data_IF_228364405455
#
_entry.id   IF_228364405455
#
_cell.length_a   1.000
_cell.length_b   1.000
_cell.length_c   1.000
_cell.angle_alpha   90.00
_cell.angle_beta   90.00
_cell.angle_gamma   90.00
#
_symmetry.space_group_name_H-M   'P 1'
#
loop_
_entity.id
_entity.type
_entity.pdbx_description
1 polymer ?
#
# COMPACT_ATOMS: atom_id res chain seq x y z
N UNK A 1 60.99 -26.69 14.53
CA UNK A 1 61.03 -25.90 13.18
C UNK A 1 60.56 -26.59 12.02
N UNK A 2 59.57 -25.53 11.26
CA UNK A 2 59.11 -26.47 9.85
C UNK A 2 58.02 -24.56 9.47
N UNK A 3 58.24 -24.71 8.47
CA UNK A 3 58.81 -23.37 7.65
C UNK A 3 57.21 -22.89 7.21
N UNK A 4 57.05 -22.08 7.66
CA UNK A 4 55.70 -20.55 7.20
C UNK A 4 56.15 -20.44 5.81
N UNK A 5 54.55 -21.24 5.17
CA UNK A 5 54.45 -20.74 3.72
C UNK A 5 54.05 -19.27 3.73
N UNK A 6 54.59 -18.16 2.39
CA UNK A 6 53.59 -17.32 2.81
C UNK A 6 52.48 -17.36 1.94
N UNK A 7 51.12 -16.56 2.70
CA UNK A 7 49.77 -16.48 1.95
C UNK A 7 50.00 -15.55 0.78
N UNK A 8 50.20 -15.74 -0.55
CA UNK A 8 49.73 -15.01 -2.01
C UNK A 8 48.70 -13.85 -1.70
N UNK A 9 48.27 -13.26 -2.92
CA UNK A 9 47.17 -12.17 -3.28
C UNK A 9 45.84 -13.20 -3.29
N UNK A 10 44.75 -12.59 -2.99
CA UNK A 10 43.56 -13.01 -3.00
C UNK A 10 42.66 -12.85 -4.16
N UNK A 11 42.21 -13.95 -5.37
CA UNK A 11 41.36 -13.42 -6.35
C UNK A 11 40.10 -14.63 -6.37
N UNK A 12 39.25 -14.48 -7.00
CA UNK A 12 38.16 -13.47 -6.93
C UNK A 12 36.40 -14.47 -7.16
N UNK A 13 35.58 -13.61 -6.54
CA UNK A 13 34.01 -14.18 -6.87
C UNK A 13 33.05 -14.91 -5.96
N UNK A 14 31.78 -14.30 -5.60
CA UNK A 14 30.72 -13.37 -5.78
C UNK A 14 29.72 -13.33 -4.77
N UNK A 15 28.71 -12.53 -5.14
CA UNK A 15 28.16 -11.71 -5.83
C UNK A 15 27.00 -10.25 -5.09
N UNK A 16 28.15 -9.38 -5.41
CA UNK A 16 27.62 -7.93 -5.17
C UNK A 16 26.67 -8.12 -6.18
N UNK A 17 25.46 -8.66 -6.19
CA UNK A 17 24.08 -8.00 -7.46
C UNK A 17 22.81 -8.38 -6.69
N UNK A 18 22.48 -7.32 -5.67
CA UNK A 18 21.38 -7.01 -5.18
C UNK A 18 21.15 -5.01 -5.17
N UNK A 19 22.36 -4.55 -5.79
CA UNK A 19 22.43 -3.22 -5.53
C UNK A 19 22.20 -1.90 -7.22
N UNK A 20 21.37 -2.90 -7.97
CA UNK A 20 21.51 -2.72 -9.68
C UNK A 20 19.76 -2.55 -10.03
N UNK A 21 19.35 -1.36 -9.86
CA UNK A 21 18.15 -0.74 -10.20
C UNK A 21 16.58 -0.61 -9.57
N UNK A 22 17.65 -0.13 -8.02
CA UNK A 22 15.95 0.09 -7.33
C UNK A 22 15.16 1.54 -8.35
N UNK A 23 13.87 1.54 -8.47
CA UNK A 23 13.61 2.11 -9.44
C UNK A 23 13.15 3.67 -8.19
N UNK A 24 13.40 4.80 -8.35
CA UNK A 24 13.13 6.10 -7.68
C UNK A 24 11.39 5.65 -7.31
N UNK A 25 11.30 5.36 -5.97
CA UNK A 25 10.08 5.48 -5.15
C UNK A 25 9.43 6.64 -4.90
N UNK A 26 10.10 7.94 -5.39
CA UNK A 26 9.47 9.58 -5.16
C UNK A 26 7.99 9.57 -5.24
N UNK A 27 7.39 8.38 -6.37
CA UNK A 27 6.36 9.04 -7.20
C UNK A 27 5.54 8.26 -6.12
N UNK A 28 5.59 6.55 -5.87
CA UNK A 28 5.08 6.12 -5.14
C UNK A 28 5.05 6.63 -3.22
N UNK A 29 5.73 7.11 -2.68
CA UNK A 29 5.79 7.81 -1.59
C UNK A 29 4.50 8.73 -1.75
N UNK A 30 4.70 9.67 -2.30
CA UNK A 30 4.10 11.03 -2.92
C UNK A 30 2.73 10.33 -3.65
N UNK A 31 2.22 8.99 -3.99
CA UNK A 31 0.96 8.76 -3.75
C UNK A 31 0.06 8.42 -2.74
N UNK A 32 0.71 7.54 -1.58
CA UNK A 32 0.38 7.54 -0.40
C UNK A 32 0.07 8.54 0.46
N UNK A 33 0.36 10.02 0.07
CA UNK A 33 0.42 11.23 1.37
C UNK A 33 -1.26 11.74 1.03
N UNK A 34 -1.86 11.43 -0.24
CA UNK A 34 -3.06 11.63 -0.57
C UNK A 34 -4.18 11.17 0.39
N UNK A 35 -3.94 10.16 1.26
CA UNK A 35 -4.87 9.18 2.04
C UNK A 35 -4.76 10.31 3.37
N UNK A 36 -3.53 11.02 3.68
CA UNK A 36 -3.16 11.52 4.52
C UNK A 36 -3.63 13.22 4.60
N UNK A 37 -3.52 13.57 3.77
CA UNK A 37 -3.83 15.06 3.20
C UNK A 37 -5.34 15.08 3.05
N UNK A 38 -5.59 14.51 1.60
CA UNK A 38 -6.87 14.55 0.77
C UNK A 38 -6.91 15.76 -0.46
N UNK A 39 -5.56 15.82 -0.61
CA UNK A 39 -4.92 17.12 -1.57
C UNK A 39 -5.00 16.42 -3.04
N UNK A 40 -5.51 16.73 -4.48
CA UNK A 40 -5.32 16.00 -5.39
C UNK A 40 -4.60 16.26 -6.20
N UNK A 41 -3.83 17.66 -6.06
CA UNK A 41 -3.85 18.73 -6.95
C UNK A 41 -2.03 17.69 -6.85
N UNK A 42 -1.23 17.09 -6.14
CA UNK A 42 -0.09 15.82 -6.29
C UNK A 42 -0.27 14.88 -6.39
N UNK A 43 -1.62 14.20 -7.18
CA UNK A 43 -1.56 13.17 -8.20
C UNK A 43 -1.27 13.33 -9.55
N UNK A 44 -1.52 14.76 -10.06
CA UNK A 44 -0.92 15.07 -11.83
C UNK A 44 0.62 15.27 -11.44
N UNK A 45 1.46 14.99 -10.32
CA UNK A 45 2.72 15.12 -10.92
C UNK A 45 3.45 13.75 -10.68
N UNK A 46 2.33 12.95 -10.24
CA UNK A 46 3.12 11.31 -9.58
C UNK A 46 2.68 10.47 -10.59
N UNK A 47 1.02 10.66 -11.42
CA UNK A 47 0.60 9.71 -12.16
C UNK A 47 0.65 9.96 -13.82
N UNK A 48 1.24 9.44 -14.39
CA UNK A 48 0.81 9.32 -16.08
C UNK A 48 0.18 9.60 -16.49
N UNK A 49 -0.26 10.69 -17.70
CA UNK A 49 -1.30 10.96 -17.82
C UNK A 49 -2.29 9.98 -18.50
N UNK A 50 -1.94 8.96 -18.45
CA UNK A 50 -2.56 7.68 -19.15
C UNK A 50 -2.78 6.78 -17.75
N UNK A 51 -2.67 6.97 -16.96
CA UNK A 51 -2.62 6.39 -15.57
C UNK A 51 -3.88 5.54 -15.47
N UNK A 52 -3.88 4.16 -15.12
CA UNK A 52 -4.94 3.51 -15.26
C UNK A 52 -5.07 2.75 -13.74
N UNK A 53 -6.25 2.97 -13.07
CA UNK A 53 -6.37 1.76 -11.95
C UNK A 53 -7.13 0.75 -12.36
N UNK A 54 -6.50 -1.08 -11.52
CA UNK A 54 -6.69 -1.95 -12.07
C UNK A 54 -7.47 -2.94 -10.39
N UNK A 55 -8.62 -3.32 -10.15
CA UNK A 55 -10.04 -2.47 -10.79
C UNK A 55 -9.99 -1.34 -10.58
N UNK A 56 -11.21 -0.58 -11.23
CA UNK A 56 -11.27 0.57 -10.83
C UNK A 56 -11.73 0.51 -9.11
N UNK A 57 -11.84 1.62 -8.62
CA UNK A 57 -12.74 1.22 -7.01
C UNK A 57 -14.03 1.13 -7.06
N UNK A 58 -15.01 0.87 -6.30
CA UNK A 58 -16.02 0.32 -6.17
C UNK A 58 -16.96 1.55 -6.46
N UNK A 59 -17.90 1.76 -7.50
CA UNK A 59 -18.85 2.97 -7.88
C UNK A 59 -18.23 3.74 -9.03
N UNK A 60 -16.35 3.64 -9.34
CA UNK A 60 -15.77 4.75 -9.81
C UNK A 60 -15.38 4.72 -11.03
N UNK A 61 -14.72 5.52 -11.72
CA UNK A 61 -14.07 5.11 -13.09
C UNK A 61 -12.50 4.59 -13.11
N UNK A 62 -11.73 4.17 -13.92
CA UNK A 62 -10.50 3.48 -13.53
C UNK A 62 -9.36 4.54 -13.88
N UNK A 63 -9.50 5.86 -13.91
CA UNK A 63 -9.11 7.03 -13.73
C UNK A 63 -8.35 7.91 -13.08
N UNK A 64 -7.68 8.96 -13.16
CA UNK A 64 -7.30 9.88 -11.67
C UNK A 64 -8.58 10.18 -11.01
N UNK A 65 -9.64 10.81 -11.63
CA UNK A 65 -10.66 11.60 -11.01
C UNK A 65 -11.78 10.64 -10.04
N UNK A 66 -11.70 9.27 -10.63
CA UNK A 66 -12.28 7.96 -10.29
C UNK A 66 -11.78 7.43 -8.72
N UNK A 67 -10.08 7.61 -8.79
CA UNK A 67 -9.41 7.38 -7.77
C UNK A 67 -9.24 8.41 -6.68
N UNK A 68 -9.46 9.82 -7.32
CA UNK A 68 -9.51 10.73 -5.95
C UNK A 68 -11.01 10.63 -5.57
N UNK A 69 -12.15 9.88 -5.93
CA UNK A 69 -13.10 9.93 -5.52
C UNK A 69 -13.05 8.52 -4.55
N UNK A 70 -12.48 7.80 -4.69
CA UNK A 70 -12.50 6.27 -4.18
C UNK A 70 -11.35 6.94 -2.68
N UNK A 71 -10.18 7.87 -3.12
CA UNK A 71 -9.78 8.16 -1.39
C UNK A 71 -10.47 9.16 -0.39
N UNK A 72 -11.27 9.94 -1.41
CA UNK A 72 -12.52 10.81 -0.61
C UNK A 72 -13.33 10.07 0.12
N UNK A 73 -14.29 8.98 -0.53
CA UNK A 73 -14.65 7.93 0.54
C UNK A 73 -14.81 7.48 0.98
N UNK A 74 -13.08 6.44 1.12
CA UNK A 74 -12.36 6.16 2.16
C UNK A 74 -12.22 7.24 3.54
N UNK A 75 -11.61 8.58 3.03
CA UNK A 75 -11.50 9.25 4.28
C UNK A 75 -12.64 9.97 5.13
N UNK A 76 -13.62 9.89 4.31
CA UNK A 76 -14.98 10.11 5.11
C UNK A 76 -15.44 8.27 5.75
N UNK A 77 -15.29 7.47 5.31
CA UNK A 77 -15.70 5.86 6.23
C UNK A 77 -14.53 5.90 7.02
N UNK A 78 -13.51 6.27 7.25
CA UNK A 78 -12.33 6.06 8.56
C UNK A 78 -12.20 7.64 8.72
N UNK A 79 -12.81 7.92 9.93
CA UNK A 79 -12.21 9.70 10.72
C UNK A 79 -11.03 8.86 11.39
N UNK A 80 -9.58 9.71 11.25
CA UNK A 80 -8.29 9.74 11.75
C UNK A 80 -7.65 8.68 10.39
N UNK A 81 -8.01 8.75 9.40
CA UNK A 81 -7.52 7.98 8.99
C UNK A 81 -6.12 7.58 8.67
N UNK A 82 -5.30 6.61 8.79
CA UNK A 82 -4.09 6.43 9.22
C UNK A 82 -3.78 5.60 8.10
N UNK A 83 -2.50 5.53 7.05
CA UNK A 83 -2.17 4.85 6.04
C UNK A 83 -0.93 4.13 6.63
N UNK A 84 -0.15 3.13 6.96
CA UNK A 84 1.01 2.30 7.31
C UNK A 84 1.37 1.41 6.05
N UNK A 85 2.57 2.01 5.52
CA UNK A 85 3.39 0.76 4.75
C UNK A 85 4.00 0.30 4.82
N UNK A 86 3.57 -1.41 5.54
CA UNK A 86 4.28 -2.49 6.15
C UNK A 86 5.24 -2.83 5.32
N UNK A 87 5.39 -3.26 3.88
CA UNK A 87 6.23 -3.75 3.68
C UNK A 87 6.78 -3.13 1.82
N UNK A 88 7.79 -2.46 1.60
CA UNK A 88 7.97 -2.38 0.08
C UNK A 88 8.68 -2.71 -0.53
N UNK A 89 8.85 -3.60 -1.84
CA UNK A 89 9.46 -3.98 -2.40
C UNK A 89 9.73 -3.81 -4.11
N UNK A 90 10.83 -3.36 -4.62
CA UNK A 90 10.65 -2.96 -6.52
C UNK A 90 11.68 -3.74 -6.70
N UNK A 91 11.76 -4.00 -8.27
CA UNK A 91 12.09 -5.20 -8.89
C UNK A 91 11.54 -4.18 -10.33
N UNK A 92 13.10 -3.83 -11.04
CA UNK A 92 12.80 -3.05 -12.68
C UNK A 92 11.71 -1.85 -12.45
N UNK A 93 10.85 -2.09 -12.96
CA UNK A 93 9.68 -1.12 -13.00
C UNK A 93 8.73 -0.97 -12.57
N UNK A 94 8.58 -2.15 -11.81
CA UNK A 94 7.77 -2.50 -10.40
C UNK A 94 7.84 -2.36 -8.87
N UNK A 95 6.73 -1.81 -7.95
CA UNK A 95 7.00 -1.46 -7.34
C UNK A 95 5.89 -2.07 -6.19
N UNK A 96 5.66 -3.04 -5.10
CA UNK A 96 4.69 -3.92 -4.60
C UNK A 96 4.83 -3.09 -3.43
N UNK A 97 3.53 -2.83 -2.53
CA UNK A 97 3.56 -1.69 -1.31
C UNK A 97 2.50 -2.58 -0.74
N UNK A 98 2.51 -3.19 0.82
CA UNK A 98 1.93 -3.72 1.49
C UNK A 98 1.59 -2.66 2.41
N UNK A 99 0.56 -2.62 2.70
CA UNK A 99 -0.20 -1.15 3.76
C UNK A 99 -1.48 -1.86 4.30
N UNK A 100 -1.47 -1.18 5.56
CA UNK A 100 -2.49 -1.15 6.25
C UNK A 100 -3.49 0.30 6.92
N UNK A 101 -4.46 0.41 6.00
CA UNK A 101 -5.14 1.48 6.64
C UNK A 101 -6.16 1.27 7.88
N UNK A 102 -6.32 2.40 8.55
CA UNK A 102 -6.57 2.22 10.55
C UNK A 102 -7.45 3.46 10.51
N UNK A 103 -8.16 3.46 10.98
CA UNK A 103 -9.33 4.49 11.81
C UNK A 103 -10.48 4.06 12.50
N UNK A 104 -11.13 5.23 12.59
CA UNK A 104 -12.97 5.13 13.10
C UNK A 104 -13.88 4.83 12.31
N UNK A 105 -14.47 3.90 12.27
CA UNK A 105 -15.46 3.60 10.66
C UNK A 105 -17.03 4.05 10.77
N UNK A 106 -16.94 5.28 10.49
CA UNK A 106 -17.98 6.23 11.10
C UNK A 106 -19.23 6.41 9.62
N UNK A 107 -18.55 6.28 8.60
CA UNK A 107 -19.50 6.08 7.34
C UNK A 107 -19.43 4.83 6.43
N UNK A 108 -20.31 4.49 5.38
CA UNK A 108 -20.16 3.52 4.75
C UNK A 108 -19.36 3.22 3.92
N UNK A 109 -18.56 1.57 3.59
CA UNK A 109 -17.37 2.26 2.34
C UNK A 109 -17.47 0.61 1.68
N UNK A 110 -17.50 0.48 0.64
CA UNK A 110 -17.20 -0.49 -0.34
C UNK A 110 -18.65 -1.45 -0.06
N UNK A 111 -19.96 -0.87 0.12
CA UNK A 111 -21.24 -1.34 0.25
C UNK A 111 -21.43 -1.89 1.99
N UNK A 112 -20.49 -1.82 3.09
CA UNK A 112 -20.28 -2.21 4.27
C UNK A 112 -21.04 -1.10 5.11
N UNK A 113 -21.40 -1.49 6.15
CA UNK A 113 -22.25 -0.35 7.03
C UNK A 113 -21.16 -0.03 8.34
N UNK A 114 -21.39 1.27 8.73
CA UNK A 114 -20.20 1.81 9.65
C UNK A 114 -20.69 0.75 11.01
N UNK A 115 -19.57 0.22 11.46
CA UNK A 115 -19.80 -0.10 13.14
C UNK A 115 -19.73 1.27 14.39
N UNK A 116 -18.82 2.86 13.76
CA UNK A 116 -18.98 3.43 14.99
C UNK A 116 -17.42 3.02 15.72
N UNK A 117 -16.85 2.09 15.33
CA UNK A 117 -15.29 1.63 16.06
C UNK A 117 -14.46 1.68 15.41
N UNK A 118 -13.26 1.96 16.52
CA UNK A 118 -11.99 1.84 15.62
C UNK A 118 -11.56 0.12 14.76
N UNK A 119 -11.01 0.52 14.14
CA UNK A 119 -10.41 -0.87 13.12
C UNK A 119 -9.36 -0.57 12.56
N UNK A 120 -9.04 -1.48 11.92
CA UNK A 120 -8.22 -1.61 10.32
C UNK A 120 -8.26 -2.82 9.11
N UNK A 121 -8.08 -2.38 7.91
CA UNK A 121 -7.99 -3.48 6.93
C UNK A 121 -6.23 -3.23 6.01
N UNK A 122 -6.22 -4.68 5.92
CA UNK A 122 -5.14 -4.51 4.97
C UNK A 122 -5.40 -4.35 3.75
N UNK A 123 -4.10 -4.11 3.03
CA UNK A 123 -4.18 -3.73 1.58
C UNK A 123 -2.99 -3.90 1.04
N UNK A 124 -2.94 -4.30 -0.18
CA UNK A 124 -1.60 -4.85 -1.25
C UNK A 124 -2.24 -3.65 -2.79
N UNK A 125 -0.79 -3.02 -3.14
CA UNK A 125 -0.82 -2.55 -3.93
C UNK A 125 0.57 -2.87 -5.30
N UNK A 126 0.54 -2.52 -6.58
CA UNK A 126 1.72 -3.25 -6.79
C UNK A 126 1.38 -1.69 -8.35
N UNK A 127 2.65 -1.00 -8.11
CA UNK A 127 2.84 -0.24 -9.26
C UNK A 127 3.65 -0.25 -10.18
N UNK A 128 3.34 0.00 -11.79
CA UNK A 128 3.93 0.10 -12.92
C UNK A 128 5.03 1.79 -12.88
N UNK A 129 6.33 1.89 -13.02
CA UNK A 129 6.46 2.91 -13.11
C UNK A 129 7.09 3.38 -14.41
N UNK A 130 6.73 4.52 -15.12
CA UNK A 130 7.20 5.05 -16.16
C UNK A 130 7.87 6.31 -16.53
N UNK A 131 8.74 6.61 -16.41
CA UNK A 131 9.57 8.13 -16.81
C UNK A 131 9.10 9.03 -15.28
N UNK A 132 9.50 7.95 -14.44
CA UNK A 132 9.31 8.52 -13.07
C UNK A 132 8.05 8.70 -12.70
N UNK A 133 6.65 8.62 -13.54
CA UNK A 133 5.46 8.42 -12.81
C UNK A 133 5.00 7.15 -12.80
N UNK A 134 3.51 6.86 -11.80
CA UNK A 134 3.09 5.92 -12.15
C UNK A 134 2.21 5.26 -13.35
N UNK A 135 2.28 4.43 -13.57
CA UNK A 135 1.96 4.42 -15.26
C UNK A 135 0.39 3.14 -14.61
N UNK A 136 0.31 2.34 -13.74
CA UNK A 136 -0.47 1.78 -13.43
C UNK A 136 -0.89 1.22 -12.38
N UNK A 137 -1.23 0.83 -11.62
CA UNK A 137 -1.51 0.39 -9.80
C UNK A 137 -2.44 -1.06 -10.35
N UNK A 138 -2.25 -1.90 -10.03
CA UNK A 138 -3.19 -2.95 -9.51
C UNK A 138 -3.18 -3.10 -7.85
N UNK A 139 -4.26 -3.73 -7.29
CA UNK A 139 -4.80 -3.31 -5.77
C UNK A 139 -5.99 -4.20 -5.75
N UNK A 140 -5.38 -4.38 -4.44
CA UNK A 140 -6.78 -5.32 -3.30
C UNK A 140 -6.41 -5.04 -1.89
N UNK A 141 -7.65 -5.00 -1.47
CA UNK A 141 -8.23 -4.44 0.01
C UNK A 141 -9.01 -5.48 0.59
N UNK A 142 -9.15 -5.57 1.86
CA UNK A 142 -10.27 -6.10 2.45
C UNK A 142 -10.39 -5.66 3.34
N UNK A 143 -11.77 -4.34 3.16
CA UNK A 143 -12.66 -3.78 4.30
C UNK A 143 -13.30 -4.53 5.13
N UNK A 144 -13.18 -5.64 4.05
CA UNK A 144 -14.43 -6.03 5.84
C UNK A 144 -13.57 -6.49 6.82
N UNK A 145 -12.22 -6.81 6.86
CA UNK A 145 -12.03 -6.97 8.38
C UNK A 145 -12.19 -5.50 9.19
N UNK A 146 -12.74 -4.25 8.85
CA UNK A 146 -13.35 -3.29 9.98
C UNK A 146 -14.86 -4.18 10.42
N UNK A 147 -15.43 -4.90 10.01
CA UNK A 147 -16.71 -5.56 10.72
C UNK A 147 -16.61 -6.87 10.93
N UNK A 148 -15.54 -7.47 10.72
CA UNK A 148 -15.07 -8.95 11.12
C UNK A 148 -14.39 -9.22 12.52
N UNK A 149 -13.11 -7.82 12.72
CA UNK A 149 -12.54 -7.82 13.80
C UNK A 149 -13.52 -7.70 15.14
N UNK A 150 -14.85 -7.24 15.15
CA UNK A 150 -15.52 -6.47 15.85
C UNK A 150 -17.06 -7.73 16.10
N UNK A 151 -17.43 -8.50 15.26
CA UNK A 151 -17.80 -9.54 15.58
C UNK A 151 -16.85 -10.80 16.56
N UNK A 152 -16.14 -10.95 16.42
CA UNK A 152 -15.09 -11.62 17.39
C UNK A 152 -15.04 -11.26 18.83
N UNK A 153 -15.26 -10.14 19.31
CA UNK A 153 -15.24 -9.45 20.37
C UNK A 153 -16.72 -9.41 21.25
N UNK A 154 -17.45 -9.44 20.43
CA UNK A 154 -19.34 -9.76 20.67
C UNK A 154 -19.63 -10.93 20.97
N UNK A 155 -18.82 -12.19 21.00
CA UNK A 155 -19.11 -13.46 21.04
C UNK A 155 -19.21 -13.70 22.46
N UNK A 156 -20.60 -13.81 23.21
CA UNK A 156 -20.57 -14.51 24.71
C UNK A 156 -19.86 -15.39 25.25
N UNK A 157 -19.57 -15.64 26.46
CA UNK A 157 -18.51 -16.25 27.32
C UNK A 157 -19.78 -16.73 27.23
N UNK A 158 -19.71 -18.56 26.96
CA UNK A 158 -20.68 -19.53 27.52
C UNK A 158 -20.22 -19.53 28.72
N UNK A 159 -20.90 -19.69 29.55
CA UNK A 159 -20.48 -19.91 31.68
C UNK A 159 -21.46 -21.38 31.18
N UNK A 160 -20.89 -22.16 30.94
CA UNK A 160 -21.13 -23.67 31.43
C UNK A 160 -21.04 -23.87 32.96
N UNK A 161 -22.65 -24.27 33.51
CA UNK A 161 -23.02 -24.62 34.69
C UNK A 161 -22.43 -25.53 35.33
#
# INVERSE_FOLDING_TARGET
MGRRHPRGPPEPGGSSAMAADQPDRGAVDAFYEIFATGDPERMRQVLAPDWRNHPADPGHTPDVSGFIAGVRDTRAALSDLRIDRLATVAQGDLVVCRSRLSGVFVSGLAGLAPTHRAGSFDAMDMHRLRDGLIAETWHFEHPEQLVLEQRVLEQPVEHSG
#
